data_IF_442857393626
#
_entry.id   IF_442857393626
#
_cell.length_a   1.000
_cell.length_b   1.000
_cell.length_c   1.000
_cell.angle_alpha   90.00
_cell.angle_beta   90.00
_cell.angle_gamma   90.00
#
_symmetry.space_group_name_H-M   'P 1'
#
loop_
_entity.id
_entity.type
_entity.pdbx_description
1 polymer ?
#
# COMPACT_ATOMS: atom_id res chain seq x y z
N UNK A 1 -7.37 -12.72 14.72
CA UNK A 1 -5.66 -11.78 14.18
C UNK A 1 -5.52 -11.10 14.78
N UNK A 2 -4.13 -10.27 15.69
CA UNK A 2 -4.26 -9.19 16.23
C UNK A 2 -3.76 -7.80 14.85
N UNK A 3 -3.66 -6.75 15.73
CA UNK A 3 -3.29 -5.43 14.28
C UNK A 3 -1.27 -5.69 14.31
N UNK A 4 -0.95 -6.14 15.30
CA UNK A 4 0.51 -6.66 15.44
C UNK A 4 0.64 -7.66 14.62
N UNK A 5 -0.01 -8.90 14.67
CA UNK A 5 0.01 -10.03 14.11
C UNK A 5 -0.06 -9.60 12.47
N UNK A 6 -1.50 -9.10 12.14
CA UNK A 6 -1.40 -8.34 10.78
C UNK A 6 -0.49 -7.64 10.19
N UNK A 7 0.04 -6.70 10.72
CA UNK A 7 0.86 -6.28 10.61
C UNK A 7 1.99 -6.79 10.42
N UNK A 8 2.59 -7.84 11.11
CA UNK A 8 3.81 -8.66 10.84
C UNK A 8 3.94 -9.43 9.89
N UNK A 9 2.44 -9.84 9.51
CA UNK A 9 2.76 -11.22 8.45
C UNK A 9 2.89 -10.02 6.80
N UNK A 10 2.53 -8.78 6.95
CA UNK A 10 2.69 -7.93 6.04
C UNK A 10 3.68 -7.47 5.65
N UNK A 11 4.85 -7.38 7.09
CA UNK A 11 6.23 -7.09 6.48
C UNK A 11 6.60 -8.18 6.23
N UNK A 12 6.52 -9.38 6.33
CA UNK A 12 7.32 -10.65 5.76
C UNK A 12 6.84 -10.60 4.32
N UNK A 13 5.19 -10.36 3.76
CA UNK A 13 5.04 -10.22 2.42
C UNK A 13 5.90 -9.24 1.75
N UNK A 14 6.18 -8.03 2.22
CA UNK A 14 6.96 -7.08 1.62
C UNK A 14 8.06 -7.52 1.47
N UNK A 15 9.09 -8.29 2.11
CA UNK A 15 10.22 -8.67 2.30
C UNK A 15 11.24 -7.76 3.43
N UNK A 16 10.20 -6.95 4.06
CA UNK A 16 10.47 -6.16 5.12
C UNK A 16 10.53 -6.16 6.78
N UNK A 17 11.58 -6.07 7.55
CA UNK A 17 11.26 -5.91 9.33
C UNK A 17 10.41 -5.03 9.49
N UNK A 18 9.79 -5.22 10.82
CA UNK A 18 9.25 -4.38 11.07
C UNK A 18 9.74 -2.71 12.04
N UNK A 19 11.43 -3.57 11.87
CA UNK A 19 11.85 -2.36 12.34
C UNK A 19 12.51 -1.21 11.25
N UNK A 20 12.23 -1.82 10.21
CA UNK A 20 12.21 -1.01 8.69
C UNK A 20 11.39 -0.45 8.14
N UNK A 21 9.94 -1.04 8.64
CA UNK A 21 8.83 -0.44 8.57
C UNK A 21 8.58 0.74 9.28
N UNK A 22 8.71 0.80 10.69
CA UNK A 22 8.82 1.48 11.44
C UNK A 22 9.27 2.82 11.17
N UNK A 23 10.72 2.28 10.87
CA UNK A 23 11.61 3.78 9.99
C UNK A 23 11.16 3.75 9.35
N UNK A 24 10.71 3.48 8.07
CA UNK A 24 10.12 4.09 7.05
C UNK A 24 8.88 5.13 7.50
N UNK A 25 7.86 4.79 8.32
CA UNK A 25 6.90 5.12 8.47
C UNK A 25 7.51 6.70 9.88
N UNK A 26 8.45 7.31 9.84
CA UNK A 26 8.68 8.09 10.46
C UNK A 26 8.88 7.98 12.62
N UNK A 27 8.47 6.88 12.40
CA UNK A 27 8.05 5.67 13.80
C UNK A 27 9.86 5.20 14.97
N UNK A 28 9.31 5.66 15.95
CA UNK A 28 10.21 4.67 16.71
C UNK A 28 10.31 2.83 16.83
N UNK A 29 11.34 2.45 16.80
CA UNK A 29 11.80 1.43 15.85
C UNK A 29 10.64 0.21 17.07
N UNK A 30 10.35 0.80 18.33
CA UNK A 30 9.38 -0.01 19.56
C UNK A 30 7.71 0.09 19.36
N UNK A 31 7.64 1.34 18.61
CA UNK A 31 6.25 1.77 18.25
C UNK A 31 5.31 0.74 17.77
N UNK A 32 5.64 -0.31 16.59
CA UNK A 32 4.72 -0.94 16.36
C UNK A 32 4.54 -2.10 17.34
N UNK A 33 5.63 -2.83 18.21
CA UNK A 33 5.96 -3.70 19.22
C UNK A 33 4.72 -3.23 19.90
N UNK A 34 4.21 -2.44 20.21
CA UNK A 34 3.57 -2.42 21.50
C UNK A 34 2.10 -2.35 20.88
N UNK A 35 1.99 -2.83 19.25
CA UNK A 35 0.25 -2.32 18.72
C UNK A 35 -0.47 -3.76 19.42
N UNK A 36 0.58 -4.75 19.87
CA UNK A 36 -0.17 -5.77 20.78
C UNK A 36 -0.56 -5.45 21.79
N UNK A 37 -0.90 -4.42 22.51
CA UNK A 37 -0.81 -3.66 23.42
C UNK A 37 -1.76 -2.28 24.04
N UNK A 38 -1.84 -1.33 23.15
CA UNK A 38 -1.73 -0.38 23.05
C UNK A 38 -2.13 0.04 21.49
N UNK A 39 -3.47 0.91 21.60
CA UNK A 39 -3.69 1.01 20.11
C UNK A 39 -2.75 2.51 19.65
N UNK A 40 -3.05 2.37 18.32
CA UNK A 40 -1.65 3.16 17.73
C UNK A 40 -2.54 4.73 18.03
N UNK A 41 -1.79 5.90 17.88
CA UNK A 41 -3.02 7.08 17.00
C UNK A 41 -2.91 6.86 15.81
N UNK A 42 -4.04 7.35 15.36
CA UNK A 42 -4.69 7.58 13.43
C UNK A 42 -3.55 7.57 12.69
N UNK A 43 -2.92 8.46 13.03
CA UNK A 43 -1.94 9.07 12.04
C UNK A 43 -0.67 8.41 11.70
N UNK A 44 -0.20 7.46 13.29
CA UNK A 44 0.76 6.11 12.89
C UNK A 44 0.33 5.06 12.01
N UNK A 45 -1.32 4.72 12.84
CA UNK A 45 -1.50 3.80 11.63
C UNK A 45 -1.80 4.22 10.29
N UNK A 46 -2.30 4.91 9.63
CA UNK A 46 -2.03 5.50 8.26
C UNK A 46 -0.33 5.64 8.21
N UNK A 47 0.20 6.33 8.45
CA UNK A 47 2.14 6.29 8.08
C UNK A 47 2.29 4.77 8.05
N UNK A 48 2.41 3.87 8.56
CA UNK A 48 2.32 2.17 8.78
C UNK A 48 1.92 1.98 7.39
N UNK A 49 0.35 2.00 7.00
CA UNK A 49 -0.56 1.35 5.90
C UNK A 49 -0.02 1.96 4.83
N UNK A 50 -0.16 2.97 4.63
CA UNK A 50 1.13 3.60 3.47
C UNK A 50 2.24 2.65 3.45
N UNK A 51 3.39 3.14 4.41
CA UNK A 51 4.34 1.99 4.11
C UNK A 51 4.31 0.62 3.14
N UNK A 52 3.16 -0.30 4.08
CA UNK A 52 3.09 -1.24 3.71
C UNK A 52 2.00 -2.12 2.58
N UNK A 53 1.66 -0.33 2.02
CA UNK A 53 0.68 -0.39 0.88
C UNK A 53 -0.57 -1.37 1.10
N UNK A 54 -1.13 -0.74 2.19
CA UNK A 54 -2.35 -1.38 2.23
C UNK A 54 -3.26 -0.23 3.34
N UNK A 55 -4.58 -0.81 3.24
CA UNK A 55 -5.80 0.22 4.21
C UNK A 55 -5.66 -0.08 5.75
N UNK A 56 -5.65 0.99 6.25
CA UNK A 56 -5.89 1.14 7.84
C UNK A 56 -6.86 -0.78 8.23
N UNK A 57 -7.98 -0.37 7.42
CA UNK A 57 -9.18 -1.00 7.36
C UNK A 57 -8.64 -2.24 7.44
N UNK A 58 -7.94 -3.18 6.77
CA UNK A 58 -7.30 -4.56 6.07
C UNK A 58 -6.41 -4.75 8.06
N UNK A 59 -5.78 -3.74 7.96
CA UNK A 59 -4.88 -3.43 9.27
C UNK A 59 -5.59 -4.26 10.23
N UNK A 60 -6.48 -2.93 10.83
CA UNK A 60 -7.52 -3.49 11.74
C UNK A 60 -8.45 -4.40 11.78
N UNK A 61 -8.88 -5.08 10.50
CA UNK A 61 -9.25 -6.03 9.90
C UNK A 61 -10.44 -6.18 9.95
N UNK A 62 -10.98 -5.07 9.42
CA UNK A 62 -12.49 -4.59 9.31
C UNK A 62 -12.47 -5.15 7.64
N UNK A 63 -11.76 -5.32 7.07
CA UNK A 63 -11.63 -6.35 5.75
C UNK A 63 -11.01 -7.07 5.50
N UNK A 64 -10.41 -8.28 4.71
CA UNK A 64 -9.28 -9.11 3.87
C UNK A 64 -8.67 -8.23 2.47
N UNK A 65 -9.63 -7.14 2.38
CA UNK A 65 -9.32 -6.47 1.04
C UNK A 65 -7.56 -5.82 1.48
N UNK A 66 -6.16 -6.49 0.88
CA UNK A 66 -5.47 -5.37 1.23
C UNK A 66 -5.23 -3.64 1.14
N UNK A 67 -5.99 -3.13 -0.26
CA UNK A 67 -6.54 -2.10 -0.30
C UNK A 67 -7.79 -2.39 -0.23
N UNK A 68 -7.80 -1.08 0.45
CA UNK A 68 -9.89 -1.04 -0.56
C UNK A 68 -9.41 -0.37 -2.25
N UNK A 69 -9.40 -1.39 -2.81
CA UNK A 69 -10.07 -1.25 -4.21
C UNK A 69 -10.81 -0.37 -4.10
N UNK A 70 -10.35 0.71 -5.56
CA UNK A 70 -11.63 1.82 -5.89
C UNK A 70 -12.90 0.44 -5.89
N UNK A 71 -13.83 0.89 -5.48
CA UNK A 71 -15.04 -0.40 -5.23
C UNK A 71 -15.37 -1.44 -6.14
N UNK A 72 -15.66 -2.26 -5.81
CA UNK A 72 -16.15 -3.41 -6.44
C UNK A 72 -17.44 -2.81 -8.03
N UNK A 73 -17.72 -1.87 -7.98
CA UNK A 73 -18.27 -0.91 -9.30
C UNK A 73 -16.92 -0.98 -10.25
N UNK A 74 -16.16 -1.28 -10.25
CA UNK A 74 -14.90 -1.00 -11.17
C UNK A 74 -13.95 -2.03 -11.65
N UNK A 75 -14.50 -2.78 -12.09
CA UNK A 75 -13.77 -4.67 -11.89
C UNK A 75 -12.81 -4.32 -13.60
N UNK A 76 -12.80 -3.31 -14.41
CA UNK A 76 -12.07 -2.62 -15.12
C UNK A 76 -11.34 -1.48 -14.91
N UNK A 77 -10.37 -1.22 -14.12
CA UNK A 77 -9.13 -0.28 -14.09
C UNK A 77 -8.63 0.58 -15.45
N UNK A 78 -9.46 1.18 -16.06
CA UNK A 78 -8.76 1.28 -16.92
C UNK A 78 -7.55 2.07 -16.76
N UNK A 79 -6.53 1.74 -17.66
CA UNK A 79 -4.84 1.68 -17.27
C UNK A 79 -4.59 3.37 -17.78
N UNK A 80 -5.66 3.90 -18.84
CA UNK A 80 -5.78 5.37 -19.41
C UNK A 80 -5.95 6.21 -18.54
N UNK A 81 -7.08 6.02 -17.45
CA UNK A 81 -7.39 6.72 -16.57
C UNK A 81 -6.45 6.58 -15.41
N UNK A 82 -5.89 5.66 -15.10
CA UNK A 82 -5.46 5.23 -13.97
C UNK A 82 -3.52 6.10 -14.42
N UNK A 83 -3.09 6.01 -15.52
CA UNK A 83 -2.05 6.69 -16.02
C UNK A 83 -2.14 8.68 -16.26
N UNK A 84 -3.17 8.84 -16.59
CA UNK A 84 -4.05 10.43 -15.93
C UNK A 84 -4.41 10.83 -14.90
N UNK A 85 -5.22 9.99 -14.00
CA UNK A 85 -5.66 10.91 -13.00
C UNK A 85 -4.56 10.59 -11.50
N UNK A 86 -3.57 10.80 -11.84
CA UNK A 86 -2.63 10.97 -10.63
C UNK A 86 -2.65 9.68 -9.42
N UNK A 87 -2.54 9.12 -10.24
CA UNK A 87 -2.34 7.68 -9.51
C UNK A 87 -1.04 7.45 -9.62
N UNK A 88 0.06 7.13 -7.96
CA UNK A 88 1.31 6.87 -8.34
C UNK A 88 1.72 5.41 -8.59
N UNK A 89 1.67 5.57 -9.92
CA UNK A 89 2.01 3.92 -10.51
C UNK A 89 3.65 3.83 -10.15
N UNK A 90 4.07 2.62 -9.65
CA UNK A 90 5.39 1.87 -9.38
C UNK A 90 5.42 0.89 -9.87
N UNK A 91 6.76 0.34 -10.77
CA UNK A 91 7.77 -0.80 -10.86
C UNK A 91 8.74 -0.94 -10.20
N UNK A 92 8.62 -2.49 -9.95
CA UNK A 92 9.98 -2.66 -8.72
C UNK A 92 9.97 -1.59 -7.96
N UNK A 93 8.86 -1.06 -7.25
CA UNK A 93 9.02 -0.22 -6.20
C UNK A 93 9.74 1.16 -6.37
N UNK A 94 10.35 1.74 -7.60
CA UNK A 94 10.36 2.78 -8.45
C UNK A 94 9.38 3.30 -9.43
N UNK A 95 8.93 4.55 -8.78
CA UNK A 95 8.33 5.39 -9.47
C UNK A 95 8.43 5.51 -11.26
N UNK A 96 6.81 5.29 -12.10
CA UNK A 96 7.50 5.02 -13.34
C UNK A 96 7.01 6.36 -13.73
N UNK A 97 8.00 6.62 -14.33
CA UNK A 97 8.10 8.07 -15.01
C UNK A 97 7.11 8.70 -16.37
N UNK A 98 6.83 9.57 -16.61
CA UNK A 98 5.91 10.16 -17.52
C UNK A 98 6.27 9.79 -19.03
N UNK A 99 7.80 9.53 -19.26
CA UNK A 99 8.12 9.34 -19.80
C UNK A 99 7.66 7.71 -20.40
N UNK A 100 8.12 6.65 -19.60
CA UNK A 100 7.35 5.41 -19.67
C UNK A 100 5.57 5.04 -19.30
N UNK A 101 5.59 6.01 -18.54
CA UNK A 101 3.78 6.43 -18.70
C UNK A 101 3.26 6.33 -20.44
N UNK A 102 4.07 7.07 -20.77
CA UNK A 102 3.06 7.06 -22.34
C UNK A 102 3.87 6.04 -23.19
N UNK A 103 4.87 5.23 -23.17
CA UNK A 103 5.29 4.17 -23.77
C UNK A 103 4.28 2.77 -23.54
N UNK A 104 4.03 2.41 -22.07
CA UNK A 104 2.75 1.52 -22.16
C UNK A 104 1.23 1.95 -22.58
N UNK A 105 0.86 3.39 -22.13
CA UNK A 105 -0.18 3.22 -22.95
C UNK A 105 -0.10 3.43 -24.84
N UNK A 106 0.90 3.48 -25.36
CA UNK A 106 1.01 3.63 -26.92
C UNK A 106 0.93 2.27 -27.24
N UNK A 107 1.98 1.42 -26.33
CA UNK A 107 1.79 0.02 -26.57
C UNK A 107 0.74 -1.21 -26.48
N UNK A 108 -0.17 -0.44 -25.36
CA UNK A 108 -1.40 -1.23 -25.07
C UNK A 108 -2.71 -0.52 -26.43
N UNK A 109 -2.45 0.67 -26.67
CA UNK A 109 -2.85 1.40 -27.84
C UNK A 109 -3.25 0.74 -29.23
N UNK A 110 -2.02 -0.47 -29.21
CA UNK A 110 -1.52 -0.71 -30.81
C UNK A 110 -1.76 -2.24 -30.83
N UNK A 111 -2.61 -2.86 -30.12
CA UNK A 111 -2.81 -4.19 -29.50
C UNK A 111 -4.66 -4.30 -30.22
N UNK A 112 -5.18 -3.32 -30.39
CA UNK A 112 -6.72 -3.46 -31.13
C UNK A 112 -6.71 -3.20 -32.65
#
# INVERSE_FOLDING_TARGET
MTLLSRTKDMTKLRGLSLDDVASRAGLSHKSIYNWGRNNPKSENLDKVANVLHVSTDYLLGRTDEMNLSITDSQKELDIKNALEHDIMLSFDGKPISEKYKRIILELLSEED
#
